data_IF_938467477374
#
_entry.id   IF_938467477374
#
_cell.length_a   1.000
_cell.length_b   1.000
_cell.length_c   1.000
_cell.angle_alpha   90.00
_cell.angle_beta   90.00
_cell.angle_gamma   90.00
#
_symmetry.space_group_name_H-M   'P 1'
#
loop_
_entity.id
_entity.type
_entity.pdbx_description
1 polymer ?
#
# COMPACT_ATOMS: atom_id res chain seq x y z
N UNK A 1 36.21 4.41 36.13
CA UNK A 1 35.92 5.60 35.10
C UNK A 1 34.76 5.53 34.96
N UNK A 2 34.07 7.07 34.94
CA UNK A 2 32.54 7.33 34.45
C UNK A 2 32.66 8.36 33.43
N UNK A 3 31.99 7.25 32.19
CA UNK A 3 32.14 8.66 31.21
C UNK A 3 31.01 9.43 31.03
N UNK A 4 31.26 11.07 30.81
CA UNK A 4 30.01 11.83 30.66
C UNK A 4 29.27 11.61 29.36
N UNK A 5 28.12 11.18 29.36
CA UNK A 5 28.22 11.16 27.90
C UNK A 5 27.52 13.05 27.39
N UNK A 6 28.42 13.38 26.28
CA UNK A 6 27.83 14.75 25.50
C UNK A 6 26.79 15.07 24.79
N UNK A 7 26.30 16.20 26.14
CA UNK A 7 24.90 16.75 25.66
C UNK A 7 24.75 17.53 24.45
N UNK A 8 26.17 17.77 23.92
CA UNK A 8 26.21 19.32 23.12
C UNK A 8 25.55 18.56 21.19
N UNK A 9 24.99 17.51 21.37
CA UNK A 9 24.57 17.28 20.31
C UNK A 9 23.25 17.61 19.92
N UNK A 10 22.12 18.28 20.91
CA UNK A 10 20.64 18.62 20.80
C UNK A 10 20.64 20.42 20.38
N UNK A 11 22.06 20.89 20.74
CA UNK A 11 21.95 22.97 20.88
C UNK A 11 21.77 22.98 19.59
N UNK A 12 22.78 23.23 18.45
CA UNK A 12 22.78 23.54 17.18
C UNK A 12 21.14 23.02 16.41
N UNK A 13 20.63 22.15 16.93
CA UNK A 13 19.10 22.36 16.16
C UNK A 13 17.97 23.13 16.24
N UNK A 14 18.20 23.82 18.03
CA UNK A 14 17.24 25.02 17.61
C UNK A 14 17.67 26.45 17.86
N UNK A 15 19.36 26.48 17.00
CA UNK A 15 19.65 27.21 16.33
C UNK A 15 19.01 27.91 15.01
N UNK A 16 18.88 27.24 13.80
CA UNK A 16 18.68 26.71 12.88
C UNK A 16 16.99 26.97 12.70
N UNK A 17 16.41 26.69 13.56
CA UNK A 17 14.81 27.03 13.86
C UNK A 17 14.55 28.43 13.83
N UNK A 18 15.36 29.47 14.91
CA UNK A 18 15.01 30.35 15.14
C UNK A 18 15.57 31.48 13.44
N UNK A 19 16.55 31.09 13.12
CA UNK A 19 17.36 31.66 11.87
C UNK A 19 15.83 31.82 10.82
N UNK A 20 15.34 30.46 10.29
CA UNK A 20 14.35 30.32 9.47
C UNK A 20 12.92 31.25 9.55
N UNK A 21 12.82 31.18 11.22
CA UNK A 21 11.71 32.36 11.60
C UNK A 21 11.88 33.48 11.44
N UNK A 22 13.55 34.31 11.37
CA UNK A 22 13.24 35.29 11.23
C UNK A 22 13.44 36.06 9.91
N UNK A 23 13.56 35.02 9.36
CA UNK A 23 13.75 35.60 7.96
C UNK A 23 12.38 35.63 6.65
N UNK A 24 11.20 35.18 7.51
CA UNK A 24 9.96 35.70 6.72
C UNK A 24 9.35 36.91 6.76
N UNK A 25 9.86 37.85 7.90
CA UNK A 25 9.43 39.43 8.13
C UNK A 25 10.10 40.39 6.77
N UNK A 26 10.93 39.90 6.24
CA UNK A 26 11.64 41.65 5.32
C UNK A 26 11.88 40.91 3.54
N UNK A 27 11.26 41.40 3.04
CA UNK A 27 10.96 41.07 1.04
C UNK A 27 10.25 40.94 0.75
N UNK A 28 9.30 41.47 -0.21
CA UNK A 28 9.15 43.00 -0.85
C UNK A 28 9.05 42.71 -2.37
N UNK A 29 7.81 43.43 -2.57
CA UNK A 29 7.65 44.68 -3.78
C UNK A 29 7.36 43.65 -5.49
N UNK A 30 5.60 44.02 -5.52
CA UNK A 30 5.72 44.68 -6.42
C UNK A 30 5.57 43.70 -8.01
N UNK A 31 3.98 43.43 -8.39
CA UNK A 31 3.79 44.49 -9.52
C UNK A 31 2.14 44.09 -9.76
N UNK A 32 1.53 45.83 -10.47
CA UNK A 32 -0.10 45.29 -10.96
C UNK A 32 -0.02 44.88 -12.23
N UNK A 33 -1.14 44.29 -12.46
CA UNK A 33 -1.84 44.42 -13.86
C UNK A 33 -3.18 43.51 -14.09
N UNK A 34 -3.86 44.72 -14.15
CA UNK A 34 -5.32 44.70 -14.45
C UNK A 34 -5.43 43.85 -15.62
N UNK A 35 -6.50 42.96 -16.27
CA UNK A 35 -7.40 42.52 -16.68
C UNK A 35 -8.85 42.03 -16.55
N UNK A 36 -10.09 42.50 -16.41
CA UNK A 36 -11.33 41.11 -16.00
C UNK A 36 -12.56 41.84 -17.38
N UNK A 37 -12.74 40.71 -17.45
CA UNK A 37 -14.12 40.12 -18.82
C UNK A 37 -14.40 41.18 -19.62
N UNK A 38 -14.33 40.64 -20.92
CA UNK A 38 -15.98 40.73 -21.27
C UNK A 38 -16.45 39.87 -22.91
N UNK A 39 -17.06 38.41 -22.61
CA UNK A 39 -18.06 38.05 -23.48
C UNK A 39 -17.99 38.01 -25.18
N UNK A 40 -18.11 36.95 -25.35
CA UNK A 40 -19.51 36.25 -26.38
C UNK A 40 -19.24 34.88 -26.84
N UNK A 41 -19.95 33.76 -26.38
CA UNK A 41 -20.85 33.42 -27.18
C UNK A 41 -20.67 32.88 -28.23
N UNK A 42 -21.27 31.54 -28.32
CA UNK A 42 -21.71 30.48 -29.67
C UNK A 42 -21.39 29.20 -28.92
N UNK A 43 -22.95 28.90 -28.79
CA UNK A 43 -23.85 27.32 -29.08
C UNK A 43 -24.24 27.23 -30.50
N UNK A 44 -24.80 26.01 -31.09
CA UNK A 44 -24.51 25.34 -30.61
C UNK A 44 -23.97 24.00 -31.79
N UNK A 45 -24.18 22.77 -31.41
CA UNK A 45 -24.89 21.60 -32.54
C UNK A 45 -24.71 20.28 -31.84
N UNK A 46 -25.75 19.02 -31.82
CA UNK A 46 -25.36 17.85 -30.83
C UNK A 46 -24.96 16.50 -31.76
N UNK A 47 -23.91 16.18 -31.52
CA UNK A 47 -23.92 15.10 -31.90
C UNK A 47 -23.86 13.55 -31.30
N UNK A 48 -24.82 13.01 -30.91
CA UNK A 48 -25.18 11.67 -30.26
C UNK A 48 -24.50 10.55 -30.42
N UNK A 49 -24.10 9.98 -29.87
CA UNK A 49 -23.56 8.28 -30.33
C UNK A 49 -23.88 7.83 -29.50
N UNK A 50 -24.30 6.80 -29.16
CA UNK A 50 -24.73 6.01 -28.28
C UNK A 50 -24.04 5.27 -27.07
N UNK A 51 -24.83 6.43 -25.85
CA UNK A 51 -24.15 5.95 -24.38
C UNK A 51 -24.78 4.03 -24.18
N UNK A 52 -23.53 3.80 -23.50
CA UNK A 52 -23.92 2.28 -23.51
C UNK A 52 -24.53 2.53 -21.94
N UNK A 53 -25.39 2.31 -21.70
CA UNK A 53 -26.40 2.68 -19.98
C UNK A 53 -26.14 1.25 -19.21
N UNK A 54 -25.21 1.61 -18.59
CA UNK A 54 -24.69 1.52 -17.28
C UNK A 54 -25.33 1.98 -15.76
N UNK A 55 -26.11 1.47 -15.46
CA UNK A 55 -26.67 1.62 -13.99
C UNK A 55 -25.64 2.40 -13.61
N UNK A 56 -25.97 3.84 -13.17
CA UNK A 56 -25.23 4.73 -12.97
C UNK A 56 -24.91 4.48 -11.21
N UNK A 57 -24.21 3.41 -11.06
CA UNK A 57 -24.06 3.05 -9.19
C UNK A 57 -23.09 3.87 -8.54
N UNK A 58 -23.85 4.61 -8.08
CA UNK A 58 -22.89 5.51 -6.86
C UNK A 58 -21.63 5.15 -6.43
N UNK A 59 -20.74 6.02 -6.24
CA UNK A 59 -19.46 6.01 -5.79
C UNK A 59 -19.93 5.90 -4.26
N UNK A 60 -19.11 4.86 -3.65
CA UNK A 60 -18.92 4.70 -2.09
C UNK A 60 -19.06 5.72 -1.56
N UNK A 61 -19.51 5.62 0.19
CA UNK A 61 -18.77 7.09 0.78
C UNK A 61 -17.82 6.70 1.11
N UNK A 62 -16.62 7.62 1.35
CA UNK A 62 -15.10 7.52 1.40
C UNK A 62 -14.29 8.52 1.91
N UNK A 63 -13.30 8.28 2.90
CA UNK A 63 -12.67 9.62 3.16
C UNK A 63 -11.25 9.19 2.98
N UNK A 64 -10.33 10.29 2.78
CA UNK A 64 -8.92 10.38 2.62
C UNK A 64 -8.15 10.14 4.06
N UNK A 65 -7.03 9.45 4.54
CA UNK A 65 -6.73 9.10 5.74
C UNK A 65 -5.28 9.81 5.40
N UNK A 66 -4.59 9.53 4.26
CA UNK A 66 -3.31 9.22 4.17
C UNK A 66 -3.26 10.32 3.20
N UNK A 67 -1.86 11.31 2.60
CA UNK A 67 -1.74 11.55 1.34
C UNK A 67 -0.54 12.01 1.52
N UNK A 68 0.17 11.86 0.16
CA UNK A 68 1.61 12.33 0.10
C UNK A 68 1.98 12.11 -1.24
N UNK A 69 2.20 13.18 -1.90
CA UNK A 69 3.03 13.11 -3.63
C UNK A 69 4.63 13.38 -3.02
N UNK A 70 5.26 12.15 -3.89
CA UNK A 70 6.98 12.34 -3.71
C UNK A 70 7.29 13.29 -4.86
N UNK A 71 8.77 13.29 -4.40
CA UNK A 71 9.48 13.76 -5.35
C UNK A 71 9.64 13.49 -6.99
N UNK A 72 9.32 11.79 -6.79
CA UNK A 72 9.13 11.75 -8.42
C UNK A 72 8.05 11.73 -9.02
N UNK A 73 6.73 11.93 -8.27
CA UNK A 73 5.63 12.40 -9.12
C UNK A 73 4.95 11.15 -8.76
N UNK A 74 5.01 9.95 -7.55
CA UNK A 74 4.20 9.24 -7.45
C UNK A 74 3.22 9.48 -6.39
N UNK A 75 1.99 10.17 -6.37
CA UNK A 75 1.09 9.96 -5.72
C UNK A 75 0.73 9.09 -4.58
N UNK A 76 0.58 9.12 -3.43
CA UNK A 76 0.49 7.27 -2.62
C UNK A 76 -0.90 8.22 -1.63
N UNK A 77 -1.82 7.49 -2.01
CA UNK A 77 -3.78 7.81 -1.51
C UNK A 77 -3.96 6.73 -0.59
N UNK A 78 -4.15 7.00 0.62
CA UNK A 78 -5.01 6.01 1.00
C UNK A 78 -6.35 6.27 1.79
N UNK A 79 -7.99 5.60 1.16
CA UNK A 79 -9.04 6.03 1.58
C UNK A 79 -9.92 4.71 2.57
N UNK A 80 -10.13 5.31 3.99
CA UNK A 80 -11.04 5.04 4.41
C UNK A 80 -12.67 4.84 3.79
N UNK A 81 -12.88 3.47 3.47
CA UNK A 81 -14.39 2.64 2.92
C UNK A 81 -15.07 2.23 3.79
N UNK A 82 -16.66 2.60 3.98
CA UNK A 82 -17.23 1.27 4.46
C UNK A 82 -17.53 -0.22 4.06
N UNK A 83 -17.40 0.26 2.59
CA UNK A 83 -17.75 -0.67 1.22
C UNK A 83 -16.55 -1.99 1.17
N UNK A 84 -17.41 -3.09 1.17
CA UNK A 84 -16.42 -4.14 0.61
C UNK A 84 -17.32 -4.34 -0.57
N UNK A 85 -18.18 -3.94 -1.41
CA UNK A 85 -18.51 -4.99 -2.55
C UNK A 85 -16.82 -4.46 -3.97
N UNK A 86 -16.29 -5.72 -4.36
CA UNK A 86 -15.57 -5.20 -5.23
C UNK A 86 -15.23 -4.15 -6.24
N UNK A 87 -16.55 -4.70 -6.88
CA UNK A 87 -17.20 -3.22 -7.90
C UNK A 87 -17.22 -2.06 -7.80
N UNK A 88 -17.65 -1.77 -6.80
CA UNK A 88 -17.16 -0.58 -5.72
C UNK A 88 -16.23 -0.06 -5.06
N UNK A 89 -14.93 -0.74 -4.57
CA UNK A 89 -14.00 -0.73 -4.18
C UNK A 89 -12.81 -0.24 -5.79
N UNK A 90 -13.37 -1.12 -6.83
CA UNK A 90 -12.97 -0.82 -7.74
C UNK A 90 -12.96 0.22 -8.76
N UNK A 91 -14.30 1.07 -8.72
CA UNK A 91 -15.08 2.04 -8.90
C UNK A 91 -13.84 3.58 -8.36
N UNK A 92 -13.94 3.10 -6.67
CA UNK A 92 -13.32 4.11 -5.41
C UNK A 92 -11.61 4.07 -6.27
N UNK A 93 -11.30 3.66 -6.68
CA UNK A 93 -9.50 3.18 -7.04
C UNK A 93 -9.83 4.03 -8.41
N UNK A 94 -10.71 3.71 -9.64
CA UNK A 94 -10.70 4.50 -10.52
C UNK A 94 -10.84 5.98 -10.63
N UNK A 95 -11.79 6.06 -9.60
CA UNK A 95 -11.94 7.84 -9.55
C UNK A 95 -10.67 8.68 -8.64
N UNK A 96 -10.08 7.77 -8.40
CA UNK A 96 -8.71 8.22 -8.03
C UNK A 96 -7.68 9.02 -9.11
N UNK A 97 -8.08 8.61 -10.27
CA UNK A 97 -7.55 9.17 -11.34
C UNK A 97 -8.25 10.25 -11.75
N UNK A 98 -9.42 11.08 -11.13
CA UNK A 98 -10.57 11.97 -11.52
C UNK A 98 -9.08 12.76 -10.19
N UNK A 99 -9.33 12.37 -8.99
CA UNK A 99 -8.73 13.04 -8.28
C UNK A 99 -7.31 13.91 -8.26
N UNK A 100 -6.47 12.49 -8.95
CA UNK A 100 -4.92 13.14 -9.48
C UNK A 100 -5.15 13.88 -10.40
N UNK A 101 -5.82 13.87 -11.51
CA UNK A 101 -6.25 15.13 -12.50
C UNK A 101 -6.27 16.75 -11.80
N UNK A 102 -7.14 16.98 -10.52
CA UNK A 102 -7.97 17.72 -10.01
C UNK A 102 -6.77 18.35 -9.12
N UNK A 103 -5.15 17.59 -9.46
CA UNK A 103 -3.92 18.49 -8.36
C UNK A 103 -3.77 19.22 -9.29
N UNK A 104 -2.66 20.41 -8.55
CA UNK A 104 -2.22 21.45 -8.75
C UNK A 104 -0.67 20.86 -9.68
N UNK A 105 -0.07 19.89 -8.75
CA UNK A 105 0.69 18.85 -9.08
C UNK A 105 1.21 18.12 -10.07
N UNK A 106 2.17 17.71 -10.84
CA UNK A 106 2.19 16.85 -11.96
C UNK A 106 1.94 15.52 -11.40
N UNK A 107 1.12 14.54 -11.49
CA UNK A 107 1.47 13.02 -11.08
C UNK A 107 1.48 12.38 -12.17
N UNK A 108 2.63 11.52 -12.07
CA UNK A 108 3.07 10.84 -12.90
C UNK A 108 2.39 9.41 -12.63
N UNK A 109 2.12 8.89 -11.70
CA UNK A 109 1.65 7.52 -11.13
C UNK A 109 0.72 7.77 -9.80
N UNK A 110 -0.13 6.74 -9.17
CA UNK A 110 -0.99 6.81 -8.25
C UNK A 110 -0.64 5.09 -7.44
N UNK A 111 -0.45 5.20 -6.55
CA UNK A 111 -0.61 4.28 -5.12
C UNK A 111 -2.00 4.54 -4.64
N UNK A 112 -3.27 3.27 -4.69
CA UNK A 112 -4.53 3.97 -4.07
C UNK A 112 -4.32 2.40 -3.00
N UNK A 113 -4.21 3.09 -1.32
CA UNK A 113 -4.71 2.06 -0.52
C UNK A 113 -5.88 2.42 -0.30
N UNK A 114 -6.68 1.33 0.09
CA UNK A 114 -8.33 1.01 0.34
C UNK A 114 -8.41 0.47 1.46
N UNK A 115 -8.29 0.93 3.11
CA UNK A 115 -8.84 0.31 4.66
C UNK A 115 -10.53 0.63 4.52
N UNK A 116 -10.92 -0.35 5.32
CA UNK A 116 -11.89 -0.67 6.34
C UNK A 116 -11.72 0.37 7.50
N UNK A 117 -12.31 1.34 7.67
CA UNK A 117 -12.54 1.68 8.99
C UNK A 117 -12.80 1.09 10.59
N UNK A 118 -11.86 1.48 11.40
CA UNK A 118 -11.85 0.71 12.49
C UNK A 118 -10.72 1.28 13.69
N UNK A 119 -10.59 0.86 14.59
CA UNK A 119 -9.52 1.35 15.40
C UNK A 119 -7.96 0.96 14.95
N UNK A 120 -7.82 0.14 14.35
CA UNK A 120 -6.93 -0.38 13.65
C UNK A 120 -7.15 -0.58 12.02
N UNK A 121 -7.16 0.50 11.26
CA UNK A 121 -7.51 -0.03 9.72
C UNK A 121 -6.37 -1.22 8.59
N UNK A 122 -8.11 -1.66 8.77
CA UNK A 122 -7.19 -2.89 8.25
C UNK A 122 -7.26 -2.41 6.28
N UNK A 123 -6.12 -3.02 5.53
CA UNK A 123 -6.01 -2.89 4.47
C UNK A 123 -6.62 -3.75 3.40
N UNK A 124 -7.77 -3.49 2.71
CA UNK A 124 -8.86 -4.28 1.73
C UNK A 124 -8.78 -4.46 0.15
N UNK A 125 -8.11 -3.50 -0.27
CA UNK A 125 -7.83 -3.04 -1.65
C UNK A 125 -6.45 -2.37 -2.08
N UNK A 126 -5.98 -2.50 -2.51
CA UNK A 126 -4.87 -2.21 -4.01
C UNK A 126 -5.32 -1.84 -4.86
N UNK A 127 -4.45 -0.43 -5.38
CA UNK A 127 -4.60 0.10 -6.73
C UNK A 127 -3.48 0.80 -6.89
N UNK A 128 -3.30 0.47 -8.55
CA UNK A 128 -1.86 1.50 -9.01
C UNK A 128 -2.53 1.90 -10.32
N UNK A 129 -2.08 2.85 -10.95
CA UNK A 129 -2.07 3.83 -12.26
C UNK A 129 -0.70 4.75 -12.71
N UNK A 130 -0.42 4.39 -14.21
CA UNK A 130 0.23 5.31 -14.61
C UNK A 130 -0.38 6.01 -15.61
N UNK A 131 -0.35 7.56 -15.36
CA UNK A 131 -0.85 8.82 -16.28
C UNK A 131 0.30 9.20 -17.52
N UNK A 132 1.65 9.37 -17.22
CA UNK A 132 2.51 9.45 -18.37
C UNK A 132 3.67 7.92 -18.51
N UNK A 133 4.12 7.93 -19.74
CA UNK A 133 5.33 7.62 -19.84
C UNK A 133 6.32 7.33 -18.74
N UNK A 134 6.34 8.24 -17.86
CA UNK A 134 7.19 7.67 -16.55
C UNK A 134 6.92 6.76 -15.82
N UNK A 135 6.09 7.30 -15.35
CA UNK A 135 4.20 6.36 -14.46
C UNK A 135 4.43 5.28 -15.10
N UNK A 136 4.40 5.07 -16.22
CA UNK A 136 4.72 3.44 -16.78
C UNK A 136 5.68 2.64 -16.49
N UNK A 137 6.79 3.24 -16.61
CA UNK A 137 7.96 2.72 -15.63
C UNK A 137 8.36 2.42 -14.55
N UNK A 138 7.92 3.21 -13.20
CA UNK A 138 7.41 3.63 -12.30
C UNK A 138 6.57 1.99 -11.68
N UNK A 139 5.52 1.92 -12.44
CA UNK A 139 4.34 0.66 -12.08
C UNK A 139 4.84 0.01 -13.36
N UNK A 140 5.22 0.02 -13.63
CA UNK A 140 5.55 -1.58 -14.92
C UNK A 140 4.09 -1.42 -15.22
N UNK A 141 3.32 -0.74 -15.36
CA UNK A 141 1.77 -0.31 -15.92
C UNK A 141 1.61 0.17 -17.19
N UNK A 142 0.85 0.03 -18.22
CA UNK A 142 0.79 0.90 -19.16
C UNK A 142 -0.22 1.88 -18.65
N UNK A 143 0.11 3.31 -19.58
CA UNK A 143 -0.74 4.55 -19.06
C UNK A 143 -2.33 4.32 -19.52
N UNK A 144 -3.04 5.03 -18.70
CA UNK A 144 -4.06 4.28 -18.07
C UNK A 144 -4.63 3.05 -17.93
N UNK A 145 -4.27 2.18 -17.47
CA UNK A 145 -4.46 0.93 -17.13
C UNK A 145 -4.75 0.70 -15.37
N UNK A 146 -5.62 0.08 -15.44
CA UNK A 146 -5.51 0.31 -13.60
C UNK A 146 -5.14 -0.76 -13.11
N UNK A 147 -3.99 -1.38 -12.57
CA UNK A 147 -3.88 -2.75 -11.82
C UNK A 147 -4.97 -2.85 -9.76
N UNK A 148 -5.83 -3.50 -10.16
CA UNK A 148 -6.64 -3.77 -8.91
C UNK A 148 -6.45 -4.94 -8.52
N UNK A 149 -6.25 -4.82 -6.81
CA UNK A 149 -6.14 -6.05 -5.89
C UNK A 149 -7.07 -5.62 -4.95
N UNK A 150 -7.92 -7.18 -5.13
CA UNK A 150 -8.97 -7.56 -3.78
C UNK A 150 -7.64 -8.04 -2.83
N UNK A 151 -7.44 -7.11 -1.48
CA UNK A 151 -6.82 -7.80 -0.29
C UNK A 151 -8.04 -8.59 0.18
N UNK A 152 -7.83 -10.60 0.47
CA UNK A 152 -8.63 -11.02 0.56
C UNK A 152 -7.85 -10.96 2.29
N UNK A 153 -8.65 -10.06 3.21
CA UNK A 153 -8.46 -10.49 4.58
C UNK A 153 -9.90 -11.38 4.47
N UNK A 154 -8.79 -12.30 5.35
CA UNK A 154 -9.65 -14.06 5.99
C UNK A 154 -11.31 -13.68 5.95
N UNK A 155 -11.90 -14.42 5.97
CA UNK A 155 -13.43 -14.19 5.30
C UNK A 155 -13.90 -13.31 6.88
N UNK A 156 -13.83 -12.29 6.55
CA UNK A 156 -15.03 -11.21 8.06
C UNK A 156 -16.45 -11.56 7.62
N UNK A 157 -17.03 -12.52 8.33
CA UNK A 157 -18.02 -13.07 8.23
C UNK A 157 -19.11 -12.32 8.93
N UNK A 158 -19.63 -10.96 8.41
CA UNK A 158 -20.56 -10.25 9.73
C UNK A 158 -21.04 -11.24 9.88
N UNK A 159 -20.91 -11.58 10.96
CA UNK A 159 -21.48 -12.76 12.05
C UNK A 159 -20.24 -12.47 13.83
N UNK A 160 -20.79 -11.67 14.37
CA UNK A 160 -20.04 -11.72 15.48
C UNK A 160 -20.09 -12.93 16.38
N UNK A 161 -18.63 -13.34 16.08
CA UNK A 161 -18.06 -14.56 16.60
C UNK A 161 -16.63 -14.18 16.28
N UNK A 162 -16.09 -14.25 17.84
CA UNK A 162 -14.55 -14.26 17.82
C UNK A 162 -13.72 -15.25 16.96
N UNK A 163 -12.59 -14.83 16.02
CA UNK A 163 -12.26 -16.20 15.60
C UNK A 163 -11.95 -17.17 16.97
N UNK A 164 -12.05 -18.67 16.44
CA UNK A 164 -11.65 -19.79 17.67
C UNK A 164 -10.20 -19.84 17.14
N UNK A 165 -10.05 -20.40 18.63
CA UNK A 165 -8.66 -20.93 18.90
C UNK A 165 -8.11 -21.65 17.47
N UNK A 166 -8.92 -22.46 16.58
CA UNK A 166 -8.97 -23.21 15.47
C UNK A 166 -8.78 -22.22 14.04
N UNK A 167 -9.59 -21.23 13.92
CA UNK A 167 -9.67 -20.02 13.12
C UNK A 167 -8.59 -19.66 13.29
N UNK A 168 -7.29 -19.50 14.14
CA UNK A 168 -5.91 -18.71 14.65
C UNK A 168 -5.35 -19.40 14.00
N UNK A 169 -5.47 -20.90 14.37
CA UNK A 169 -3.68 -21.73 14.00
C UNK A 169 -4.00 -22.23 12.55
N UNK A 170 -5.56 -22.20 11.86
CA UNK A 170 -5.34 -22.00 10.34
C UNK A 170 -4.54 -20.71 9.77
N UNK A 171 -4.89 -19.56 10.31
CA UNK A 171 -4.63 -18.32 9.77
C UNK A 171 -3.05 -18.19 10.10
N UNK A 172 -2.28 -18.51 11.01
CA UNK A 172 -0.96 -19.15 11.27
C UNK A 172 -0.15 -20.47 10.37
N UNK A 173 -0.41 -21.24 10.25
CA UNK A 173 -0.26 -22.21 9.39
C UNK A 173 -0.28 -21.77 7.55
N UNK A 174 -1.28 -21.06 7.15
CA UNK A 174 -1.28 -20.11 6.11
C UNK A 174 -0.30 -19.21 5.75
N UNK A 175 -0.18 -18.54 6.94
CA UNK A 175 1.35 -17.52 7.03
C UNK A 175 2.40 -18.15 7.17
N UNK A 176 2.42 -19.38 7.10
CA UNK A 176 4.07 -20.09 6.85
C UNK A 176 4.40 -20.38 6.28
N UNK A 177 2.91 -20.95 5.48
CA UNK A 177 3.03 -21.69 4.31
C UNK A 177 3.45 -20.31 3.21
N UNK A 178 2.73 -19.71 2.87
CA UNK A 178 3.15 -18.15 2.33
C UNK A 178 4.74 -18.06 2.27
N UNK A 179 5.07 -17.59 3.51
CA UNK A 179 6.18 -17.09 3.52
C UNK A 179 7.11 -18.31 2.92
N UNK A 180 6.87 -19.07 3.52
CA UNK A 180 7.97 -20.36 2.80
C UNK A 180 7.84 -20.10 1.37
N UNK A 181 6.78 -20.44 0.93
CA UNK A 181 6.63 -20.44 -0.87
C UNK A 181 7.10 -19.25 -1.31
N UNK A 182 7.18 -17.94 -0.46
CA UNK A 182 7.73 -16.52 -1.18
C UNK A 182 9.53 -16.86 -0.92
N UNK A 183 9.96 -17.37 0.07
CA UNK A 183 11.04 -17.82 -0.13
C UNK A 183 12.04 -18.86 -1.34
N UNK A 184 10.95 -20.03 -1.12
CA UNK A 184 11.14 -20.94 -2.02
C UNK A 184 11.34 -20.73 -3.85
N UNK A 185 10.46 -19.39 -4.28
CA UNK A 185 10.00 -18.80 -5.26
C UNK A 185 10.96 -17.59 -5.48
N UNK A 186 11.64 -16.45 -4.89
CA UNK A 186 12.64 -15.91 -4.95
C UNK A 186 13.89 -16.37 -4.97
N UNK A 187 14.24 -17.62 -3.96
CA UNK A 187 15.65 -18.45 -3.99
C UNK A 187 15.97 -19.13 -5.51
N UNK A 188 14.77 -19.43 -6.21
CA UNK A 188 14.92 -19.82 -7.50
C UNK A 188 15.01 -19.38 -8.79
N UNK A 189 14.64 -17.94 -8.12
CA UNK A 189 14.69 -16.99 -9.51
C UNK A 189 16.39 -16.30 -8.79
N UNK A 190 17.29 -16.83 -7.79
CA UNK A 190 18.07 -16.18 -7.77
C UNK A 190 18.19 -14.33 -7.12
N UNK A 191 16.83 -14.64 -6.82
CA UNK A 191 16.63 -12.86 -6.45
C UNK A 191 16.54 -12.74 -4.98
N UNK A 192 16.52 -13.38 -4.21
CA UNK A 192 16.26 -13.07 -2.65
C UNK A 192 16.99 -12.89 -2.30
N UNK A 193 17.38 -11.49 -1.76
CA UNK A 193 17.87 -10.43 -0.37
C UNK A 193 18.71 -10.91 0.96
N UNK A 194 19.77 -11.19 1.80
CA UNK A 194 19.84 -11.05 2.95
C UNK A 194 18.88 -10.35 3.90
N UNK A 195 18.67 -9.44 3.70
CA UNK A 195 17.56 -8.88 4.14
C UNK A 195 16.34 -9.67 3.92
N UNK A 196 15.76 -9.90 2.90
CA UNK A 196 14.28 -10.45 2.75
C UNK A 196 14.59 -12.01 3.13
N UNK A 197 15.56 -12.85 3.24
CA UNK A 197 16.22 -14.12 3.84
C UNK A 197 15.76 -14.12 5.33
N UNK A 198 16.18 -12.87 6.18
CA UNK A 198 16.49 -12.77 7.32
C UNK A 198 15.19 -12.16 8.22
N UNK A 199 14.59 -11.02 7.13
CA UNK A 199 12.87 -11.20 7.11
C UNK A 199 12.06 -12.46 7.22
N UNK A 200 12.34 -13.20 6.22
CA UNK A 200 11.66 -14.49 6.42
C UNK A 200 11.66 -15.19 7.49
N UNK A 201 12.88 -15.84 7.77
CA UNK A 201 13.16 -16.81 8.86
C UNK A 201 12.59 -15.99 10.14
N UNK A 202 12.22 -14.44 10.57
CA UNK A 202 11.98 -13.83 11.28
C UNK A 202 10.04 -14.12 11.40
N UNK A 203 9.55 -13.95 9.99
CA UNK A 203 8.16 -14.17 10.68
C UNK A 203 8.05 -15.90 10.24
N UNK A 204 8.67 -17.17 10.27
CA UNK A 204 8.74 -18.14 10.00
C UNK A 204 8.87 -18.61 11.80
N UNK A 205 9.87 -17.87 12.12
CA UNK A 205 9.97 -18.50 13.42
C UNK A 205 8.83 -17.63 14.85
N UNK A 206 8.35 -16.43 14.37
CA UNK A 206 6.98 -15.97 15.15
C UNK A 206 6.10 -16.56 15.12
N UNK A 207 5.82 -17.28 14.01
CA UNK A 207 4.26 -17.63 14.14
C UNK A 207 4.32 -19.27 13.91
N UNK A 208 5.62 -19.63 14.00
CA UNK A 208 5.67 -21.65 14.29
C UNK A 208 5.13 -21.32 15.97
N UNK A 209 5.98 -20.41 16.64
CA UNK A 209 6.24 -20.18 18.30
C UNK A 209 4.55 -20.10 18.90
N UNK A 210 4.10 -19.37 17.85
CA UNK A 210 2.14 -19.40 18.01
C UNK A 210 1.77 -20.69 17.51
N UNK A 211 2.16 -21.61 17.31
CA UNK A 211 1.21 -22.85 16.86
C UNK A 211 1.39 -23.91 18.05
N UNK A 212 -0.19 -24.31 18.06
CA UNK A 212 -0.34 -25.58 18.72
C UNK A 212 -0.48 -27.06 18.12
N UNK A 213 -0.28 -28.09 18.83
CA UNK A 213 -0.48 -29.94 18.42
C UNK A 213 1.08 -29.99 17.68
N UNK A 214 0.61 -31.32 16.80
CA UNK A 214 1.43 -31.88 16.60
C UNK A 214 2.54 -31.57 15.42
N UNK A 215 1.39 -30.27 14.55
CA UNK A 215 2.46 -29.92 13.45
C UNK A 215 3.12 -28.61 13.71
N UNK A 216 3.41 -28.27 15.20
CA UNK A 216 4.48 -27.01 15.65
C UNK A 216 5.60 -27.81 15.20
N UNK A 217 5.82 -28.53 15.54
CA UNK A 217 7.40 -29.28 15.11
C UNK A 217 7.66 -29.26 13.99
N UNK A 218 7.20 -29.56 13.11
CA UNK A 218 7.74 -29.31 11.83
C UNK A 218 7.52 -28.17 10.69
N UNK A 219 6.42 -27.37 11.60
CA UNK A 219 7.21 -25.70 10.99
C UNK A 219 7.91 -25.06 11.91
N UNK A 220 8.62 -25.22 12.82
CA UNK A 220 10.00 -25.18 13.35
C UNK A 220 11.35 -25.83 12.64
N UNK A 221 10.89 -26.97 12.15
CA UNK A 221 11.77 -27.50 11.34
C UNK A 221 11.51 -26.79 10.00
N UNK A 222 10.77 -26.35 9.27
CA UNK A 222 10.97 -25.60 8.57
C UNK A 222 11.59 -24.35 8.26
N UNK A 223 11.47 -23.50 9.14
CA UNK A 223 11.98 -22.32 9.72
C UNK A 223 13.33 -22.28 9.77
N UNK A 224 13.99 -23.27 10.10
CA UNK A 224 15.59 -23.70 10.36
C UNK A 224 16.25 -24.03 9.36
N UNK A 225 15.33 -24.80 8.32
CA UNK A 225 15.40 -25.20 7.04
C UNK A 225 15.75 -23.94 6.13
N UNK A 226 14.81 -23.28 6.47
CA UNK A 226 14.89 -21.83 5.33
C UNK A 226 15.99 -20.97 5.95
N UNK A 227 16.62 -20.60 6.89
CA UNK A 227 17.41 -20.40 7.49
C UNK A 227 18.84 -20.60 7.45
N UNK A 228 18.91 -21.93 7.15
CA UNK A 228 20.12 -22.74 7.19
C UNK A 228 20.43 -22.92 5.10
N UNK A 229 19.45 -22.11 4.35
CA UNK A 229 19.59 -21.66 3.02
C UNK A 229 19.20 -23.22 2.14
N UNK A 230 18.26 -24.27 2.86
CA UNK A 230 18.57 -25.51 2.18
C UNK A 230 17.62 -25.57 1.20
N UNK A 231 17.18 -25.16 0.19
CA UNK A 231 15.98 -25.01 -0.52
C UNK A 231 15.60 -26.20 -0.75
N UNK A 232 15.87 -27.36 -1.37
CA UNK A 232 15.49 -28.90 -1.64
C UNK A 232 14.86 -29.29 -0.34
N UNK A 233 15.31 -29.32 0.77
CA UNK A 233 14.82 -29.63 2.12
C UNK A 233 13.67 -28.71 2.47
N UNK A 234 13.49 -27.99 1.83
CA UNK A 234 12.18 -26.23 2.26
C UNK A 234 11.66 -26.95 1.77
N UNK A 235 11.39 -27.51 -0.05
CA UNK A 235 10.11 -27.54 -0.56
C UNK A 235 9.82 -29.01 -0.20
N UNK A 236 10.39 -29.83 -0.06
CA UNK A 236 10.31 -31.18 1.03
C UNK A 236 9.53 -31.18 1.95
N UNK A 237 10.22 -30.33 2.95
CA UNK A 237 9.04 -29.96 4.11
C UNK A 237 8.00 -29.15 4.07
N UNK A 238 7.65 -28.05 2.76
CA UNK A 238 7.01 -27.27 2.51
C UNK A 238 5.43 -27.93 2.20
N UNK A 239 5.81 -29.10 0.99
CA UNK A 239 4.76 -30.42 0.55
C UNK A 239 4.38 -30.97 1.43
N UNK A 240 5.28 -31.88 2.41
CA UNK A 240 4.67 -32.18 3.16
C UNK A 240 3.52 -31.58 4.14
N UNK A 241 3.81 -29.94 4.67
CA UNK A 241 2.96 -29.73 5.28
C UNK A 241 1.39 -29.22 4.37
N UNK A 242 1.21 -29.35 3.28
CA UNK A 242 0.07 -29.08 2.34
C UNK A 242 0.41 -27.98 1.48
N UNK A 243 1.45 -27.43 1.37
CA UNK A 243 2.12 -26.59 0.20
C UNK A 243 1.60 -27.00 -1.38
N UNK A 244 1.51 -26.80 -2.15
CA UNK A 244 0.98 -26.78 -3.64
C UNK A 244 2.65 -26.69 -4.42
#
# INVERSE_FOLDING_TARGET
MREKKSIHKKWWFWAIVVIIVAGAVNGGRGNEATTTEAAASVEPAPTTAPEPTYKEAKLPEFKITEERLDKSGIWYVTMSTSSKDERELQKLVRNTAILAAAKSQVVESVFVYVDAPGSEPTRIATGKMAFTSKGEVQMALKKGEVEFKLIETAPSKSGSKEPTAEDWQASFKKTLLNEAFSYIELTEQETISSERLESAVGVLKMYSKKLTGEDKQKYVELAKLVEQDKLDDVKAAYKALGGE
#
